data_IF_797070535557
#
_entry.id   IF_797070535557
#
_cell.length_a   1.000
_cell.length_b   1.000
_cell.length_c   1.000
_cell.angle_alpha   90.00
_cell.angle_beta   90.00
_cell.angle_gamma   90.00
#
_symmetry.space_group_name_H-M   'P 1'
#
loop_
_entity.id
_entity.type
_entity.pdbx_description
1 polymer ?
#
# COMPACT_ATOMS: atom_id res chain seq x y z
N UNK A 1 -13.01 -1.33 6.80
CA UNK A 1 -11.95 -1.79 7.03
C UNK A 1 -12.32 -3.63 6.85
N UNK A 2 -11.63 -3.97 5.64
CA UNK A 2 -12.52 -5.35 5.57
C UNK A 2 -12.07 -6.32 6.40
N UNK A 3 -13.46 -6.65 7.30
CA UNK A 3 -13.52 -7.66 8.28
C UNK A 3 -14.30 -8.68 8.13
N UNK A 4 -14.95 -8.64 6.98
CA UNK A 4 -15.32 -9.59 6.40
C UNK A 4 -14.39 -10.80 5.90
N UNK A 5 -13.83 -11.91 6.76
CA UNK A 5 -13.18 -12.72 6.12
C UNK A 5 -14.59 -13.55 5.79
N UNK A 6 -14.93 -13.54 4.58
CA UNK A 6 -16.28 -14.37 3.92
C UNK A 6 -16.67 -15.30 5.11
N UNK A 7 -17.85 -15.25 5.37
CA UNK A 7 -18.11 -15.74 6.78
C UNK A 7 -18.01 -17.89 6.34
N UNK A 8 -18.13 -18.18 5.22
CA UNK A 8 -17.46 -19.09 4.44
C UNK A 8 -16.44 -19.54 4.92
N UNK A 9 -15.62 -19.05 5.02
CA UNK A 9 -13.98 -19.25 5.07
C UNK A 9 -13.57 -19.43 6.53
N UNK A 10 -14.22 -18.39 7.51
CA UNK A 10 -14.10 -18.77 9.01
C UNK A 10 -15.20 -20.00 9.40
N UNK A 11 -16.28 -20.63 9.14
CA UNK A 11 -16.81 -21.43 8.84
C UNK A 11 -16.18 -23.12 8.57
N UNK A 12 -15.64 -23.00 7.00
CA UNK A 12 -14.90 -24.17 6.82
C UNK A 12 -13.71 -24.27 7.55
N UNK A 13 -12.87 -23.58 8.67
CA UNK A 13 -11.54 -23.87 9.07
C UNK A 13 -12.02 -23.98 10.27
N UNK A 14 -13.27 -23.73 10.93
CA UNK A 14 -14.11 -24.51 12.23
C UNK A 14 -14.32 -25.46 12.04
N UNK A 15 -14.89 -26.12 10.62
CA UNK A 15 -14.80 -27.78 10.38
C UNK A 15 -13.85 -28.36 10.76
N UNK A 16 -12.63 -27.86 10.03
CA UNK A 16 -11.53 -28.48 9.73
C UNK A 16 -10.98 -28.88 11.30
N UNK A 17 -10.70 -27.63 12.22
CA UNK A 17 -10.46 -27.52 13.76
C UNK A 17 -10.91 -28.45 13.94
N UNK A 18 -12.40 -28.96 13.88
CA UNK A 18 -13.27 -29.84 14.81
C UNK A 18 -12.91 -30.96 14.56
N UNK A 19 -13.02 -31.56 13.42
CA UNK A 19 -12.50 -32.81 12.44
C UNK A 19 -11.14 -33.47 12.68
N UNK A 20 -10.13 -32.36 13.13
CA UNK A 20 -8.68 -32.53 13.62
C UNK A 20 -8.42 -32.66 14.67
N UNK A 21 -8.98 -32.19 15.66
CA UNK A 21 -9.24 -32.29 17.25
C UNK A 21 -10.12 -33.01 18.14
N UNK A 22 -9.63 -33.55 19.37
CA UNK A 22 -10.13 -34.10 20.19
C UNK A 22 -10.91 -32.87 21.52
N UNK A 23 -10.30 -31.88 21.16
CA UNK A 23 -10.72 -30.65 22.04
C UNK A 23 -11.82 -30.35 21.46
N UNK A 24 -12.84 -29.50 22.33
CA UNK A 24 -13.85 -28.52 21.86
C UNK A 24 -13.41 -27.31 21.26
N UNK A 25 -13.64 -26.59 20.52
CA UNK A 25 -13.12 -25.37 19.88
C UNK A 25 -13.85 -24.71 20.76
N UNK A 26 -13.38 -23.33 21.40
CA UNK A 26 -13.55 -22.35 21.83
C UNK A 26 -13.65 -21.01 21.36
N UNK A 27 -13.98 -20.58 20.47
CA UNK A 27 -14.14 -19.16 20.00
C UNK A 27 -14.01 -18.12 20.76
N UNK A 28 -13.65 -17.08 20.75
CA UNK A 28 -13.02 -15.74 22.25
C UNK A 28 -12.63 -14.94 21.54
N UNK A 29 -13.00 -13.77 21.96
CA UNK A 29 -12.50 -12.42 21.75
C UNK A 29 -11.55 -12.40 22.98
N UNK A 30 -10.47 -11.40 22.64
CA UNK A 30 -9.38 -11.46 23.15
C UNK A 30 -9.07 -9.77 23.32
N UNK A 31 -9.14 -9.38 24.64
CA UNK A 31 -8.35 -8.06 25.58
C UNK A 31 -7.27 -8.43 25.30
N UNK A 32 -6.06 -7.74 24.67
CA UNK A 32 -4.51 -8.01 25.03
C UNK A 32 -3.96 -6.45 25.55
N UNK A 33 -3.47 -6.99 26.70
CA UNK A 33 -3.19 -5.60 27.44
C UNK A 33 -1.61 -5.61 26.99
N UNK A 34 -1.78 -4.56 26.10
CA UNK A 34 -0.72 -4.02 25.66
C UNK A 34 0.78 -2.99 26.90
N UNK A 35 -0.55 -1.81 27.33
CA UNK A 35 -0.08 -0.97 28.02
C UNK A 35 -0.68 0.37 28.59
N UNK A 36 -1.83 -1.35 29.37
CA UNK A 36 -3.19 -0.73 29.82
C UNK A 36 -2.38 0.00 31.48
N UNK A 37 -3.34 0.48 32.61
CA UNK A 37 -2.90 0.75 33.65
C UNK A 37 -3.58 -0.53 34.50
N UNK A 38 -3.20 -0.32 35.83
CA UNK A 38 -3.47 -2.12 36.42
C UNK A 38 -4.89 -1.47 36.98
N UNK A 39 -5.19 -0.01 37.01
CA UNK A 39 -6.44 0.36 37.52
C UNK A 39 -7.62 0.06 35.90
N UNK A 40 -7.10 0.45 34.81
CA UNK A 40 -7.75 0.09 33.84
C UNK A 40 -8.23 -1.35 33.43
N UNK A 41 -6.66 -2.04 33.87
CA UNK A 41 -7.45 -3.88 33.34
C UNK A 41 -7.97 -4.23 34.01
N UNK A 42 -7.92 -3.63 35.58
CA UNK A 42 -8.80 -4.34 36.79
C UNK A 42 -10.45 -4.20 35.88
N UNK A 43 -10.83 -2.56 35.71
CA UNK A 43 -11.75 -2.07 35.42
C UNK A 43 -12.38 -3.12 34.07
N UNK A 44 -11.20 -3.41 33.12
CA UNK A 44 -11.88 -4.28 32.12
C UNK A 44 -12.53 -5.38 32.15
N UNK A 45 -11.46 -5.97 33.46
CA UNK A 45 -12.33 -7.28 34.21
C UNK A 45 -13.51 -7.39 34.90
N UNK A 46 -13.68 -6.65 35.46
CA UNK A 46 -15.17 -6.02 35.90
C UNK A 46 -16.22 -5.80 35.26
N UNK A 47 -15.69 -5.07 34.18
CA UNK A 47 -16.91 -4.48 33.08
C UNK A 47 -17.21 -6.00 31.39
N UNK A 48 -16.63 -6.79 31.59
CA UNK A 48 -16.58 -7.91 30.85
C UNK A 48 -17.61 -8.55 31.46
N UNK A 49 -18.51 -8.95 30.50
CA UNK A 49 -19.66 -10.15 31.39
C UNK A 49 -19.46 -11.27 31.05
N UNK A 50 -20.17 -11.75 30.96
CA UNK A 50 -20.26 -13.79 30.61
C UNK A 50 -19.14 -14.49 30.99
N UNK A 51 -18.80 -15.58 30.41
CA UNK A 51 -18.06 -16.26 30.67
C UNK A 51 -16.34 -15.95 30.31
N UNK A 52 -15.27 -15.55 31.43
CA UNK A 52 -14.18 -15.18 30.71
C UNK A 52 -13.26 -15.71 31.94
N UNK A 53 -11.98 -15.28 31.17
CA UNK A 53 -10.54 -15.80 31.76
C UNK A 53 -9.48 -14.83 31.74
N UNK A 54 -8.63 -14.50 32.97
CA UNK A 54 -8.17 -13.64 33.11
C UNK A 54 -6.79 -14.32 32.85
N UNK A 55 -5.72 -13.50 32.42
CA UNK A 55 -4.32 -13.76 32.56
C UNK A 55 -3.79 -12.65 32.69
N UNK A 56 -2.48 -12.50 33.40
CA UNK A 56 -1.55 -11.47 33.54
C UNK A 56 -1.51 -10.17 32.30
N UNK A 57 -1.39 -10.75 31.28
CA UNK A 57 -1.59 -9.96 29.83
C UNK A 57 -2.47 -9.77 29.01
N UNK A 58 -3.48 -10.91 29.32
CA UNK A 58 -4.56 -10.58 28.48
C UNK A 58 -6.16 -11.16 29.16
N UNK A 59 -7.18 -10.73 28.73
CA UNK A 59 -8.51 -11.51 29.04
C UNK A 59 -9.08 -11.96 27.55
N UNK A 60 -9.43 -13.05 28.12
CA UNK A 60 -10.40 -13.59 26.97
C UNK A 60 -11.95 -13.88 27.61
N UNK A 61 -12.62 -13.65 26.23
CA UNK A 61 -14.15 -13.29 26.70
C UNK A 61 -14.65 -14.06 25.61
N UNK A 62 -15.49 -15.23 25.92
CA UNK A 62 -16.21 -15.89 25.17
C UNK A 62 -17.97 -16.02 24.32
N UNK A 63 -18.39 -15.11 25.09
CA UNK A 63 -19.45 -14.44 24.74
C UNK A 63 -19.62 -12.60 24.33
N UNK A 64 -19.01 -11.76 24.30
CA UNK A 64 -18.60 -10.78 23.69
C UNK A 64 -17.59 -10.81 22.15
N UNK A 65 -18.92 -10.68 21.23
CA UNK A 65 -18.53 -9.89 20.04
C UNK A 65 -17.21 -9.19 19.50
N UNK A 66 -16.67 -9.29 18.51
CA UNK A 66 -15.48 -7.86 18.31
C UNK A 66 -15.75 -6.49 18.55
N UNK A 67 -16.47 -6.31 17.88
CA UNK A 67 -16.91 -4.26 17.87
C UNK A 67 -17.68 -4.52 19.24
N UNK A 68 -18.66 -5.31 19.87
CA UNK A 68 -18.81 -4.59 21.42
C UNK A 68 -17.20 -4.72 22.36
N UNK A 69 -16.16 -5.71 22.14
CA UNK A 69 -15.28 -5.49 22.60
C UNK A 69 -14.36 -4.09 22.43
N UNK A 70 -14.31 -4.06 20.90
CA UNK A 70 -13.63 -2.87 20.52
C UNK A 70 -14.37 -1.55 21.36
N UNK A 71 -15.58 -1.70 21.47
CA UNK A 71 -16.03 -0.65 22.07
C UNK A 71 -16.19 -0.26 23.86
N UNK A 72 -15.96 -1.43 24.24
CA UNK A 72 -16.18 -1.67 25.93
C UNK A 72 -14.36 -1.29 25.92
N UNK A 73 -13.09 -1.92 25.44
CA UNK A 73 -11.95 -1.44 25.62
C UNK A 73 -12.17 0.13 25.61
N UNK A 74 -12.20 0.75 24.68
CA UNK A 74 -12.56 2.10 24.58
C UNK A 74 -13.21 2.82 25.35
N UNK A 75 -14.07 2.35 25.83
CA UNK A 75 -15.22 3.14 26.98
C UNK A 75 -14.36 3.02 28.25
N UNK A 76 -13.40 1.71 28.90
CA UNK A 76 -12.89 2.01 29.59
C UNK A 76 -11.58 2.31 29.52
N UNK A 77 -10.51 2.21 28.45
CA UNK A 77 -9.83 3.55 28.35
C UNK A 77 -9.94 4.65 28.22
N UNK A 78 -10.87 5.18 27.62
CA UNK A 78 -11.35 6.61 27.66
C UNK A 78 -11.59 6.94 29.72
N UNK A 79 -12.56 6.41 30.23
CA UNK A 79 -12.82 6.13 31.98
C UNK A 79 -11.55 6.55 32.77
N UNK A 80 -10.42 5.38 32.62
CA UNK A 80 -8.84 5.27 32.90
C UNK A 80 -8.02 6.64 32.17
N UNK A 81 -9.10 7.68 31.49
CA UNK A 81 -7.24 8.58 31.30
C UNK A 81 -6.62 8.62 29.92
N UNK A 82 -6.98 7.67 29.40
CA UNK A 82 -6.64 7.53 27.72
C UNK A 82 -7.65 8.01 26.74
N UNK A 83 -6.75 7.89 25.87
CA UNK A 83 -7.49 8.33 24.44
C UNK A 83 -8.64 8.03 23.87
N UNK A 84 -8.30 6.74 23.94
CA UNK A 84 -9.56 5.62 22.88
C UNK A 84 -9.00 5.74 21.72
N UNK A 85 -8.01 6.26 21.13
CA UNK A 85 -7.63 6.20 19.80
C UNK A 85 -7.42 4.66 19.14
N UNK A 86 -8.02 4.73 17.78
CA UNK A 86 -7.44 3.30 17.33
C UNK A 86 -6.37 3.35 16.29
N UNK A 87 -5.59 2.34 16.71
CA UNK A 87 -4.35 2.65 15.73
C UNK A 87 -4.48 3.30 14.33
N UNK A 88 -3.76 3.70 13.80
CA UNK A 88 -3.84 4.21 12.26
C UNK A 88 -3.58 2.77 11.39
N UNK A 89 -4.29 2.19 10.48
CA UNK A 89 -3.88 1.25 9.46
C UNK A 89 -2.82 1.64 8.51
N UNK A 90 -1.47 0.89 8.08
CA UNK A 90 -0.69 1.82 7.32
C UNK A 90 -0.76 0.38 5.97
N UNK A 91 -0.29 1.08 4.87
CA UNK A 91 -0.09 0.38 3.55
C UNK A 91 1.10 0.90 3.33
N UNK A 92 1.95 -0.55 3.00
CA UNK A 92 2.98 -0.07 2.40
C UNK A 92 3.48 -0.78 0.77
N UNK A 93 3.59 0.64 0.38
CA UNK A 93 4.63 0.26 -1.38
C UNK A 93 5.77 -0.13 -1.23
N UNK A 94 6.34 -0.68 -2.21
CA UNK A 94 7.56 -0.74 -2.87
C UNK A 94 8.22 0.83 -3.46
N UNK A 95 9.20 0.97 -3.05
CA UNK A 95 9.95 2.14 -3.98
C UNK A 95 10.04 1.08 -5.41
N UNK A 96 10.03 2.80 -6.09
CA UNK A 96 10.56 2.62 -7.58
C UNK A 96 12.10 3.18 -7.54
N UNK A 97 12.11 2.31 -8.41
CA UNK A 97 14.10 2.15 -8.95
C UNK A 97 14.08 3.58 -9.63
N UNK A 98 15.32 4.40 -9.57
CA UNK A 98 15.49 5.60 -9.80
C UNK A 98 15.89 5.16 -11.24
N UNK A 99 15.69 5.87 -12.51
CA UNK A 99 15.84 5.66 -13.97
C UNK A 99 17.52 5.59 -14.37
N UNK A 100 18.05 5.65 -13.56
CA UNK A 100 19.76 5.20 -13.85
C UNK A 100 20.09 3.86 -13.17
N UNK A 101 19.16 3.33 -12.26
CA UNK A 101 19.33 2.42 -10.90
C UNK A 101 19.17 3.32 -10.12
N UNK A 102 18.83 1.67 -8.69
CA UNK A 102 19.30 2.50 -7.73
C UNK A 102 18.06 3.27 -7.11
N UNK A 103 18.41 4.18 -6.36
CA UNK A 103 17.87 4.87 -5.37
C UNK A 103 17.31 6.19 -6.50
N UNK A 104 15.35 6.37 -6.48
CA UNK A 104 14.87 7.64 -7.23
C UNK A 104 15.40 9.05 -6.15
N UNK A 105 16.30 10.40 -6.62
CA UNK A 105 16.47 11.08 -5.44
C UNK A 105 16.48 12.73 -6.46
N UNK A 106 15.84 13.17 -5.90
CA UNK A 106 16.08 15.09 -6.02
C UNK A 106 17.24 15.07 -6.21
N UNK A 107 17.93 14.80 -5.17
CA UNK A 107 19.52 15.02 -5.31
C UNK A 107 20.34 14.51 -6.79
N UNK A 108 19.82 13.73 -7.49
CA UNK A 108 20.49 13.17 -8.98
C UNK A 108 19.65 13.22 -9.98
N UNK A 109 19.47 14.61 -10.50
CA UNK A 109 18.51 15.26 -11.44
C UNK A 109 18.20 13.73 -12.46
N UNK A 110 19.20 12.97 -12.87
CA UNK A 110 19.48 12.48 -14.09
C UNK A 110 18.09 10.70 -13.42
N UNK A 111 18.36 10.85 -12.23
CA UNK A 111 17.21 9.18 -11.57
C UNK A 111 16.00 9.39 -11.62
N UNK A 112 15.13 10.54 -11.25
CA UNK A 112 13.91 11.18 -11.33
C UNK A 112 13.14 12.19 -12.40
N UNK A 113 12.19 11.77 -12.07
CA UNK A 113 11.55 12.77 -13.19
C UNK A 113 10.73 13.39 -12.20
N UNK A 114 10.79 15.22 -12.16
CA UNK A 114 9.72 16.16 -11.66
C UNK A 114 8.46 16.04 -12.42
N UNK A 115 7.57 16.33 -11.05
CA UNK A 115 6.34 16.62 -11.58
C UNK A 115 6.26 18.49 -12.28
N UNK A 116 7.57 19.24 -12.14
CA UNK A 116 7.47 20.26 -12.96
C UNK A 116 8.69 19.97 -13.60
N UNK A 117 8.78 18.86 -14.26
CA UNK A 117 9.56 19.15 -15.42
C UNK A 117 8.66 19.25 -16.24
N UNK A 118 9.44 19.71 -17.82
CA UNK A 118 8.77 20.32 -18.82
C UNK A 118 7.88 18.58 -19.46
N UNK A 119 7.29 19.20 -20.24
CA UNK A 119 6.93 17.27 -20.30
C UNK A 119 7.90 16.70 -21.77
N UNK A 120 8.60 17.49 -22.42
CA UNK A 120 9.84 17.40 -23.29
C UNK A 120 11.10 16.62 -22.77
N UNK A 121 11.26 17.07 -21.32
CA UNK A 121 12.17 16.98 -20.42
C UNK A 121 11.85 15.83 -19.39
N UNK A 122 10.79 15.70 -19.65
CA UNK A 122 10.33 14.15 -19.21
C UNK A 122 10.19 13.00 -20.07
N UNK A 123 10.17 13.03 -21.20
CA UNK A 123 10.65 12.42 -22.40
C UNK A 123 12.05 11.73 -22.30
N UNK A 124 13.00 12.75 -22.39
CA UNK A 124 13.97 12.87 -22.24
C UNK A 124 15.02 12.31 -21.47
N UNK A 125 14.42 12.26 -20.18
CA UNK A 125 14.67 11.37 -19.46
C UNK A 125 14.49 9.91 -19.16
N UNK A 126 13.20 10.10 -19.61
CA UNK A 126 12.37 7.94 -20.18
C UNK A 126 13.35 7.49 -21.24
N UNK A 127 13.98 7.99 -22.20
CA UNK A 127 14.60 7.72 -23.23
C UNK A 127 16.27 7.58 -22.38
N UNK A 128 16.42 7.86 -21.63
CA UNK A 128 17.75 8.13 -21.01
C UNK A 128 18.29 7.29 -20.08
N UNK A 129 16.59 6.57 -19.56
CA UNK A 129 16.99 5.54 -18.28
C UNK A 129 17.87 3.87 -18.34
N UNK A 130 17.68 3.65 -17.73
CA UNK A 130 18.30 2.04 -17.84
C UNK A 130 17.15 0.91 -17.91
N UNK A 131 17.62 -0.32 -18.56
CA UNK A 131 16.56 -1.03 -18.94
C UNK A 131 17.42 -2.15 -18.38
N UNK A 132 16.54 -3.31 -17.33
CA UNK A 132 16.57 -5.10 -17.96
C UNK A 132 16.63 -5.47 -19.40
N UNK A 133 17.15 -4.85 -20.38
CA UNK A 133 17.18 -5.23 -21.67
C UNK A 133 18.79 -5.97 -21.53
N UNK A 134 18.40 -7.12 -22.74
CA UNK A 134 19.62 -7.35 -23.66
C UNK A 134 20.81 -6.11 -24.22
N UNK A 135 22.00 -6.81 -24.50
CA UNK A 135 23.29 -6.14 -25.55
C UNK A 135 22.81 -6.26 -26.44
N UNK A 136 21.83 -6.82 -27.26
CA UNK A 136 21.82 -6.78 -28.67
C UNK A 136 20.11 -7.06 -29.15
N UNK A 137 19.42 -6.74 -29.99
CA UNK A 137 18.57 -7.02 -30.45
C UNK A 137 17.99 -8.74 -30.75
N UNK A 138 19.07 -9.15 -31.27
CA UNK A 138 18.90 -10.85 -31.47
C UNK A 138 18.54 -11.66 -30.31
N UNK A 139 19.78 -10.77 -29.31
CA UNK A 139 19.70 -11.22 -27.68
C UNK A 139 18.45 -11.68 -27.26
N UNK A 140 17.71 -10.23 -27.18
CA UNK A 140 16.60 -10.03 -26.43
C UNK A 140 15.44 -10.14 -27.45
N UNK A 141 15.77 -11.20 -28.50
CA UNK A 141 14.07 -11.89 -29.31
C UNK A 141 14.61 -13.59 -28.69
N UNK A 142 15.59 -13.82 -28.90
CA UNK A 142 16.09 -15.01 -27.91
C UNK A 142 15.65 -15.25 -26.59
N UNK A 143 16.28 -14.38 -25.80
CA UNK A 143 16.16 -14.54 -24.06
C UNK A 143 15.04 -13.81 -23.64
N UNK A 144 14.39 -13.32 -23.67
CA UNK A 144 13.53 -12.06 -23.73
C UNK A 144 14.63 -10.90 -22.70
N UNK A 145 13.67 -9.82 -21.95
CA UNK A 145 14.01 -8.73 -21.22
C UNK A 145 13.42 -9.38 -19.87
N UNK A 146 15.02 -8.95 -18.70
CA UNK A 146 14.18 -8.81 -18.03
C UNK A 146 13.63 -7.21 -16.66
N UNK A 147 12.24 -7.83 -16.79
CA UNK A 147 11.43 -6.45 -16.65
C UNK A 147 11.01 -6.49 -15.05
N UNK A 148 11.33 -7.34 -14.37
CA UNK A 148 11.94 -7.32 -13.04
C UNK A 148 12.49 -6.18 -12.53
N UNK A 149 13.48 -6.43 -13.13
CA UNK A 149 14.91 -5.26 -12.90
C UNK A 149 14.97 -3.81 -13.79
N UNK A 150 13.85 -4.06 -14.58
CA UNK A 150 13.64 -2.37 -15.50
C UNK A 150 13.17 -1.20 -15.01
N UNK A 151 13.39 -0.49 -14.74
CA UNK A 151 13.25 1.00 -14.64
C UNK A 151 11.97 1.28 -15.27
N UNK A 152 12.59 1.16 -16.72
CA UNK A 152 11.34 1.26 -17.83
C UNK A 152 9.71 0.86 -17.42
N UNK A 153 9.81 -0.50 -17.23
CA UNK A 153 8.65 -1.06 -17.21
C UNK A 153 8.29 -0.93 -15.37
N UNK A 154 8.99 -0.56 -14.79
CA UNK A 154 8.22 0.00 -13.37
C UNK A 154 7.53 1.29 -13.64
N UNK A 155 7.82 1.76 -14.72
CA UNK A 155 7.46 3.49 -14.91
C UNK A 155 5.56 2.70 -15.63
N UNK A 156 5.65 1.76 -16.41
CA UNK A 156 4.44 1.29 -17.12
C UNK A 156 3.68 0.67 -15.75
N UNK A 157 4.24 0.19 -15.07
CA UNK A 157 3.22 -1.00 -14.06
C UNK A 157 3.01 0.30 -12.45
N UNK A 158 3.55 1.36 -12.60
CA UNK A 158 3.32 2.15 -11.52
C UNK A 158 2.39 3.25 -11.74
N UNK A 159 2.25 3.76 -13.25
CA UNK A 159 2.14 5.03 -13.44
C UNK A 159 1.64 5.41 -14.68
N UNK A 160 2.11 4.33 -15.85
CA UNK A 160 1.74 4.91 -17.03
C UNK A 160 0.90 4.00 -17.68
N UNK A 161 0.35 2.66 -17.09
CA UNK A 161 -1.24 2.00 -17.34
C UNK A 161 -1.79 2.63 -16.59
N UNK A 162 -2.16 3.86 -15.54
CA UNK A 162 -2.85 4.13 -14.95
C UNK A 162 -3.65 3.10 -14.32
N UNK A 163 -4.92 2.52 -14.86
CA UNK A 163 -5.84 1.40 -14.51
C UNK A 163 -5.68 0.23 -15.24
N UNK A 164 -5.14 0.03 -16.52
CA UNK A 164 -5.55 -0.47 -17.38
C UNK A 164 -4.26 -1.58 -16.89
N UNK A 165 -4.21 -2.63 -16.02
CA UNK A 165 -3.38 -3.89 -15.51
C UNK A 165 -3.11 -4.84 -16.56
N UNK A 166 -4.12 -4.61 -17.61
CA UNK A 166 -3.70 -5.66 -18.96
C UNK A 166 -2.97 -4.87 -20.21
N UNK A 167 -3.01 -3.62 -19.58
CA UNK A 167 -1.56 -3.13 -21.00
C UNK A 167 0.11 -2.97 -20.10
N UNK A 168 -0.55 -2.66 -18.84
CA UNK A 168 1.28 -3.41 -18.21
C UNK A 168 1.53 -4.67 -17.88
N UNK A 169 0.51 -5.46 -17.66
CA UNK A 169 0.70 -6.81 -18.31
C UNK A 169 1.49 -7.44 -19.30
N UNK A 170 0.43 -6.92 -20.73
CA UNK A 170 1.29 -7.12 -21.83
C UNK A 170 2.42 -6.53 -22.05
N UNK A 171 2.71 -5.16 -21.73
CA UNK A 171 4.06 -5.18 -21.80
C UNK A 171 5.31 -5.91 -21.15
N UNK A 172 4.71 -6.51 -20.06
CA UNK A 172 5.44 -7.62 -19.32
C UNK A 172 5.66 -8.86 -20.21
N UNK A 173 4.84 -8.98 -20.48
CA UNK A 173 4.67 -10.24 -21.42
C UNK A 173 6.07 -10.61 -23.12
N UNK A 174 5.24 -9.29 -23.55
CA UNK A 174 5.91 -9.19 -24.83
C UNK A 174 7.92 -8.91 -24.85
N UNK A 175 8.19 -8.25 -23.51
CA UNK A 175 9.52 -8.07 -23.09
C UNK A 175 10.03 -9.39 -22.87
N UNK A 176 9.29 -10.14 -21.73
CA UNK A 176 10.04 -11.35 -21.04
C UNK A 176 9.81 -12.38 -22.00
N UNK A 177 8.89 -12.70 -23.12
CA UNK A 177 8.49 -13.26 -24.54
C UNK A 177 9.73 -12.83 -25.62
N UNK A 178 10.49 -12.05 -25.45
CA UNK A 178 11.71 -10.90 -26.23
C UNK A 178 10.67 -10.64 -27.68
N UNK A 179 9.74 -10.54 -27.64
CA UNK A 179 9.21 -9.85 -29.12
C UNK A 179 8.95 -8.41 -28.79
N UNK A 180 8.93 -7.69 -27.38
CA UNK A 180 8.91 -6.05 -27.47
C UNK A 180 10.71 -6.06 -27.06
N UNK A 181 10.94 -5.12 -28.17
CA UNK A 181 12.07 -4.61 -28.06
C UNK A 181 13.21 -3.60 -26.77
N UNK A 182 14.02 -2.87 -26.24
CA UNK A 182 14.22 -1.94 -25.08
C UNK A 182 13.73 -0.41 -25.55
N UNK A 183 14.07 -0.25 -27.18
CA UNK A 183 13.98 1.16 -28.19
C UNK A 183 12.82 1.37 -27.97
N UNK A 184 11.88 0.71 -29.03
CA UNK A 184 10.72 0.87 -28.87
C UNK A 184 9.92 0.73 -27.52
N UNK A 185 10.07 0.26 -26.47
CA UNK A 185 9.01 0.17 -25.42
C UNK A 185 9.99 1.65 -24.44
N UNK A 186 11.04 1.84 -24.75
CA UNK A 186 11.35 3.60 -23.85
C UNK A 186 10.29 4.62 -24.98
N UNK A 187 10.53 4.52 -25.97
CA UNK A 187 9.74 5.49 -26.98
C UNK A 187 8.22 5.66 -26.52
N UNK A 188 7.39 4.38 -26.37
CA UNK A 188 6.00 4.29 -25.90
C UNK A 188 6.28 4.63 -24.45
N UNK A 189 7.06 4.81 -23.50
CA UNK A 189 7.08 5.08 -22.50
C UNK A 189 6.93 6.66 -22.31
N UNK A 190 8.08 7.25 -23.27
CA UNK A 190 8.39 8.32 -22.96
C UNK A 190 7.28 9.46 -23.44
N UNK A 191 6.31 8.79 -24.52
CA UNK A 191 5.01 9.43 -25.21
C UNK A 191 4.47 9.21 -24.06
N UNK A 192 3.95 8.57 -23.14
CA UNK A 192 3.23 8.21 -22.59
C UNK A 192 3.14 9.26 -21.22
N UNK A 193 4.67 9.55 -20.66
CA UNK A 193 4.72 10.44 -19.88
C UNK A 193 4.77 11.84 -20.28
N UNK A 194 5.18 12.33 -21.56
CA UNK A 194 5.24 13.06 -21.95
C UNK A 194 3.36 13.79 -21.84
N UNK A 195 2.69 12.76 -22.56
CA UNK A 195 1.17 13.36 -22.26
C UNK A 195 0.93 12.83 -21.06
N UNK A 196 1.17 12.17 -19.86
CA UNK A 196 0.99 12.15 -17.96
C UNK A 196 1.36 13.81 -17.63
N UNK A 197 2.48 14.41 -18.34
CA UNK A 197 3.23 15.66 -17.32
C UNK A 197 2.19 16.80 -18.28
N UNK A 198 2.07 16.74 -19.40
CA UNK A 198 1.25 18.21 -20.19
C UNK A 198 -0.21 18.40 -19.16
N UNK A 199 -0.71 16.73 -19.29
CA UNK A 199 -2.26 16.67 -18.34
C UNK A 199 -1.95 16.96 -17.03
N UNK A 200 -1.37 16.72 -16.36
CA UNK A 200 -0.80 16.85 -14.93
C UNK A 200 -0.40 19.02 -14.59
N UNK A 201 -0.02 19.19 -15.79
CA UNK A 201 0.32 20.53 -15.28
C UNK A 201 -1.05 21.14 -15.39
N UNK A 202 -1.59 20.86 -16.84
CA UNK A 202 -2.99 21.42 -17.08
C UNK A 202 -4.03 21.61 -15.69
N UNK A 203 -3.86 20.13 -15.07
CA UNK A 203 -4.70 20.00 -13.83
C UNK A 203 -4.27 21.34 -12.54
N UNK A 204 -2.44 21.31 -11.97
CA UNK A 204 -2.27 21.76 -11.44
C UNK A 204 -2.95 22.98 -11.81
N UNK A 205 -2.81 23.78 -12.60
CA UNK A 205 -3.26 25.28 -13.52
C UNK A 205 -4.57 25.05 -12.41
N UNK A 206 -5.76 24.32 -12.85
CA UNK A 206 -6.74 24.26 -12.67
C UNK A 206 -7.24 24.34 -10.92
N UNK A 207 -5.91 23.64 -10.37
CA UNK A 207 -6.04 23.41 -8.72
C UNK A 207 -5.86 24.39 -8.61
N UNK A 208 -5.00 25.27 -9.14
CA UNK A 208 -4.89 26.98 -7.82
C UNK A 208 -6.15 27.59 -7.57
N UNK A 209 -7.56 27.73 -8.87
CA UNK A 209 -8.35 27.98 -8.31
C UNK A 209 -8.90 27.38 -7.26
N UNK A 210 -9.02 26.25 -7.26
CA UNK A 210 -9.90 25.22 -6.62
C UNK A 210 -8.82 25.90 -4.67
N UNK A 211 -7.58 26.12 -4.83
CA UNK A 211 -7.07 26.32 -3.34
C UNK A 211 -7.31 27.53 -3.25
N UNK A 212 -7.56 28.99 -3.64
CA UNK A 212 -8.01 30.20 -3.10
C UNK A 212 -9.60 29.93 -2.93
N UNK A 213 -10.60 28.79 -2.96
CA UNK A 213 -11.35 28.44 -2.25
C UNK A 213 -11.71 27.86 -1.46
N UNK A 214 -10.65 27.36 -0.42
CA UNK A 214 -10.39 26.63 0.52
C UNK A 214 -9.95 27.46 1.75
N UNK A 215 -10.81 27.43 2.62
CA UNK A 215 -10.93 28.00 3.89
C UNK A 215 -9.62 27.11 5.01
N UNK A 216 -7.94 27.15 4.50
CA UNK A 216 -7.50 26.01 5.05
C UNK A 216 -6.29 27.36 5.12
N UNK A 217 -5.91 27.19 6.61
CA UNK A 217 -4.53 28.17 6.67
C UNK A 217 -3.65 27.26 6.59
N UNK A 218 -2.54 27.19 5.51
CA UNK A 218 -1.17 26.71 5.09
C UNK A 218 -0.14 27.56 5.95
N UNK A 219 -0.62 28.43 6.99
CA UNK A 219 0.70 28.65 7.95
C UNK A 219 0.48 27.99 9.11
N UNK A 220 1.65 27.00 8.94
CA UNK A 220 1.96 26.29 10.50
C UNK A 220 3.00 26.90 11.04
N UNK A 221 1.86 27.37 12.45
CA UNK A 221 3.42 28.21 13.34
C UNK A 221 4.34 27.07 13.70
N UNK A 222 4.57 26.06 13.28
CA UNK A 222 5.42 24.94 14.12
C UNK A 222 6.92 25.09 13.54
N UNK A 223 7.36 25.94 14.44
CA UNK A 223 9.50 26.11 14.25
C UNK A 223 10.04 24.80 14.57
#
# INVERSE_FOLDING_TARGET
GDTDLDDTTRESAIEKLRAAGKEPLRPRTRFLDRNATDEAFSALIEAIDGEKRVYDEHIDSFDLGLDAAVDLAREVELDHGGYGFLAPSSIYHRFMTGLTGGKMSSSIPASHISLLDDPETGYDKVQSATTGGRETAERQRELGGEADECPVYELYAYLLAADDDEFATRVYEECTGGERLCGDCKDQAAELMREFLADHQDKRAEAEEVLEGLDIDLNTERT
#
